data_IF_567414799056
#
_entry.id   IF_567414799056
#
_cell.length_a   1.000
_cell.length_b   1.000
_cell.length_c   1.000
_cell.angle_alpha   90.00
_cell.angle_beta   90.00
_cell.angle_gamma   90.00
#
_symmetry.space_group_name_H-M   'P 1'
#
loop_
_entity.id
_entity.type
_entity.pdbx_description
1 polymer ?
#
# COMPACT_ATOMS: atom_id res chain seq x y z
N UNK A 1 -38.17 -12.16 -51.17
CA UNK A 1 -38.28 -13.77 -50.53
C UNK A 1 -38.34 -13.91 -49.00
N UNK A 2 -39.54 -14.54 -48.33
CA UNK A 2 -39.60 -14.75 -47.16
C UNK A 2 -39.20 -13.31 -45.67
N UNK A 3 -40.56 -13.42 -45.60
CA UNK A 3 -41.64 -13.07 -44.09
C UNK A 3 -41.27 -13.53 -43.46
N UNK A 4 -40.65 -13.24 -41.89
CA UNK A 4 -41.15 -14.06 -40.79
C UNK A 4 -41.80 -12.87 -39.75
N UNK A 5 -43.05 -13.01 -39.53
CA UNK A 5 -43.34 -12.44 -38.43
C UNK A 5 -43.55 -13.48 -37.24
N UNK A 6 -43.17 -12.50 -36.19
CA UNK A 6 -43.30 -13.07 -34.73
C UNK A 6 -44.27 -11.46 -34.31
N UNK A 7 -45.64 -11.79 -33.41
CA UNK A 7 -46.05 -11.00 -33.02
C UNK A 7 -46.34 -11.48 -31.43
N UNK A 8 -46.10 -11.34 -30.28
CA UNK A 8 -47.19 -11.77 -29.19
C UNK A 8 -47.15 -10.26 -28.12
N UNK A 9 -48.35 -10.74 -27.60
CA UNK A 9 -49.22 -9.59 -26.46
C UNK A 9 -48.67 -9.24 -25.60
N UNK A 10 -49.16 -7.91 -24.68
CA UNK A 10 -49.53 -7.03 -23.82
C UNK A 10 -49.30 -7.61 -22.43
N UNK A 11 -49.02 -6.94 -21.36
CA UNK A 11 -49.83 -6.46 -20.24
C UNK A 11 -49.40 -5.21 -19.55
N UNK A 12 -49.72 -4.60 -19.26
CA UNK A 12 -49.89 -3.22 -18.28
C UNK A 12 -49.75 -3.86 -17.58
N UNK A 13 -48.79 -3.24 -16.36
CA UNK A 13 -48.98 -2.96 -14.64
C UNK A 13 -48.73 -1.86 -14.51
N UNK A 14 -49.61 -1.20 -14.23
CA UNK A 14 -49.16 0.64 -13.35
C UNK A 14 -49.03 0.72 -12.25
N UNK A 15 -47.74 1.20 -11.53
CA UNK A 15 -47.94 1.53 -10.39
C UNK A 15 -46.84 2.88 -10.45
N UNK A 16 -48.01 4.18 -9.86
CA UNK A 16 -47.60 5.47 -9.47
C UNK A 16 -46.86 5.25 -8.16
N UNK A 17 -45.72 6.30 -8.01
CA UNK A 17 -45.26 6.02 -6.94
C UNK A 17 -44.67 7.83 -6.88
N UNK A 18 -44.97 8.33 -6.54
CA UNK A 18 -44.67 10.21 -6.50
C UNK A 18 -43.83 10.43 -6.21
N UNK A 19 -42.83 11.20 -6.95
CA UNK A 19 -41.97 11.85 -6.59
C UNK A 19 -41.97 13.52 -6.71
N UNK A 20 -42.11 14.35 -5.14
CA UNK A 20 -42.36 15.22 -5.00
C UNK A 20 -41.10 16.39 -5.77
N UNK A 21 -41.86 17.62 -6.22
CA UNK A 21 -40.85 18.66 -7.22
C UNK A 21 -39.89 18.99 -5.51
N UNK A 22 -38.11 18.51 -6.42
CA UNK A 22 -37.16 19.84 -5.52
C UNK A 22 -37.36 21.19 -6.26
N UNK A 23 -37.46 21.96 -4.95
CA UNK A 23 -37.08 23.50 -5.25
C UNK A 23 -36.07 23.44 -6.13
N UNK A 24 -36.28 24.33 -6.76
CA UNK A 24 -35.32 25.54 -7.88
C UNK A 24 -35.05 26.56 -6.45
N UNK A 25 -33.83 26.32 -5.84
CA UNK A 25 -33.28 27.86 -5.23
C UNK A 25 -32.23 28.23 -6.03
N UNK A 26 -32.72 29.07 -6.60
CA UNK A 26 -31.89 30.35 -7.25
C UNK A 26 -30.81 31.03 -6.29
N UNK A 27 -29.85 31.17 -5.55
CA UNK A 27 -28.93 31.95 -5.18
C UNK A 27 -28.33 33.37 -6.19
N UNK A 28 -29.03 34.48 -6.23
CA UNK A 28 -28.23 35.46 -6.39
C UNK A 28 -27.44 36.39 -5.44
N UNK A 29 -27.01 36.46 -4.80
CA UNK A 29 -26.16 37.84 -4.64
C UNK A 29 -24.86 37.87 -3.98
N UNK A 30 -24.41 38.61 -4.53
CA UNK A 30 -23.28 39.56 -4.00
C UNK A 30 -21.81 39.03 -2.95
N UNK A 31 -21.11 38.88 -3.79
CA UNK A 31 -19.15 38.82 -2.93
C UNK A 31 -19.08 39.97 -2.48
N UNK A 32 -18.37 39.90 -1.16
CA UNK A 32 -17.71 41.44 -0.61
C UNK A 32 -16.64 41.26 -0.83
N UNK A 33 -15.66 42.07 -1.92
CA UNK A 33 -14.21 42.26 -1.75
C UNK A 33 -13.61 41.95 -0.36
N UNK A 34 -12.98 41.36 -0.13
CA UNK A 34 -12.10 40.46 0.57
C UNK A 34 -10.47 40.97 0.78
N UNK A 35 -9.95 42.38 0.96
CA UNK A 35 -8.73 42.04 0.94
C UNK A 35 -8.13 41.23 0.85
N UNK A 36 -7.02 40.82 -0.01
CA UNK A 36 -5.88 39.51 0.73
C UNK A 36 -5.15 39.97 1.72
N UNK A 37 -5.45 39.67 2.88
CA UNK A 37 -4.60 39.14 3.93
C UNK A 37 -4.33 37.73 3.96
N UNK A 38 -2.80 37.76 4.01
CA UNK A 38 -2.22 36.31 3.84
C UNK A 38 -2.61 35.00 4.83
N UNK A 39 -3.59 34.64 3.94
CA UNK A 39 -4.67 33.33 5.06
C UNK A 39 -3.02 32.12 4.83
N UNK A 40 -2.82 31.53 5.75
CA UNK A 40 -1.94 30.51 6.69
C UNK A 40 -1.77 29.38 5.23
N UNK A 41 -1.15 29.92 4.16
CA UNK A 41 -0.21 28.33 3.26
C UNK A 41 -0.15 27.27 4.09
N UNK A 42 -0.23 27.30 5.34
CA UNK A 42 0.38 25.92 6.52
C UNK A 42 -1.20 25.12 6.05
N UNK A 43 -2.49 25.64 6.13
CA UNK A 43 -3.75 25.22 5.80
C UNK A 43 -4.29 24.03 4.55
N UNK A 44 -3.21 24.51 3.59
CA UNK A 44 -3.31 24.22 2.19
C UNK A 44 -2.51 22.90 1.99
N UNK A 45 -1.59 22.76 2.69
CA UNK A 45 -0.85 21.34 2.98
C UNK A 45 -1.27 19.73 3.49
N UNK A 46 -1.55 18.52 2.47
CA UNK A 46 -2.24 17.53 3.18
C UNK A 46 -1.20 16.66 2.29
N UNK A 47 -1.43 15.60 3.28
CA UNK A 47 -0.30 14.13 2.61
C UNK A 47 -1.13 13.29 1.81
N UNK A 48 -0.12 12.67 1.13
CA UNK A 48 -0.49 11.92 -0.25
C UNK A 48 0.00 10.69 -0.59
N UNK A 49 0.04 9.54 -0.73
CA UNK A 49 0.76 8.72 -1.21
C UNK A 49 2.52 8.77 -2.41
N UNK A 50 2.72 9.92 -1.50
CA UNK A 50 4.22 10.26 -1.98
C UNK A 50 4.34 11.52 -1.69
N UNK A 51 3.87 12.18 -0.98
CA UNK A 51 4.74 13.11 0.29
C UNK A 51 3.80 14.29 0.35
N UNK A 52 3.95 15.38 1.08
CA UNK A 52 3.18 16.96 1.30
C UNK A 52 2.54 16.99 -0.06
N UNK A 53 1.21 17.73 -0.02
CA UNK A 53 0.74 18.27 -1.50
C UNK A 53 0.59 19.57 -1.32
N UNK A 54 -0.13 20.31 -2.04
CA UNK A 54 -0.85 21.49 -1.97
C UNK A 54 -2.33 20.96 -2.63
N UNK A 55 -3.50 21.26 -1.42
CA UNK A 55 -4.77 20.42 -1.96
C UNK A 55 -5.25 21.22 -3.00
N UNK A 56 -5.22 22.29 -3.15
CA UNK A 56 -5.05 22.80 -4.74
C UNK A 56 -4.75 21.76 -5.71
N UNK A 57 -3.91 21.14 -6.05
CA UNK A 57 -2.79 20.30 -6.93
C UNK A 57 -3.24 18.63 -6.75
N UNK A 58 -4.62 18.35 -6.55
CA UNK A 58 -5.47 17.22 -5.98
C UNK A 58 -6.46 17.20 -6.41
N UNK A 59 -6.47 16.39 -7.52
CA UNK A 59 -7.73 16.14 -8.48
C UNK A 59 -8.47 14.78 -8.75
N UNK A 60 -9.30 15.03 -8.60
CA UNK A 60 -10.54 13.60 -8.31
C UNK A 60 -11.04 13.01 -10.29
N UNK A 61 -10.34 11.27 -10.32
CA UNK A 61 -10.85 11.42 -11.78
C UNK A 61 -12.05 10.33 -11.90
N UNK A 62 -13.17 11.08 -12.53
CA UNK A 62 -14.07 10.02 -12.92
C UNK A 62 -13.73 8.96 -13.24
N UNK A 63 -14.82 8.19 -13.18
CA UNK A 63 -14.39 6.40 -14.14
C UNK A 63 -15.14 6.68 -15.21
N UNK A 64 -15.66 7.85 -15.88
CA UNK A 64 -15.83 7.87 -17.34
C UNK A 64 -14.57 8.88 -17.88
N UNK A 65 -13.71 8.73 -17.51
CA UNK A 65 -11.93 10.10 -17.79
C UNK A 65 -10.74 9.25 -17.84
N UNK A 66 -9.87 9.61 -18.32
CA UNK A 66 -8.34 9.04 -18.27
C UNK A 66 -7.69 9.98 -18.63
N UNK A 67 -6.23 9.59 -17.80
CA UNK A 67 -5.27 10.49 -17.80
C UNK A 67 -3.98 10.45 -19.44
N UNK A 68 -3.91 11.41 -19.94
CA UNK A 68 -3.07 11.30 -21.11
C UNK A 68 -1.83 12.11 -20.62
N UNK A 69 -0.36 11.71 -20.96
CA UNK A 69 0.18 12.84 -20.62
C UNK A 69 0.96 13.22 -21.86
N UNK A 70 0.65 14.45 -22.16
CA UNK A 70 1.41 14.87 -23.70
C UNK A 70 2.25 16.14 -23.97
N UNK A 71 2.90 16.75 -24.03
CA UNK A 71 4.29 17.75 -24.18
C UNK A 71 4.44 18.13 -22.51
N UNK A 72 4.92 17.06 -21.90
CA UNK A 72 4.51 17.76 -20.06
C UNK A 72 3.66 18.52 -19.42
N UNK A 73 2.44 18.16 -19.94
CA UNK A 73 1.12 18.02 -19.27
C UNK A 73 0.22 16.67 -19.17
N UNK A 74 -0.62 16.98 -17.85
CA UNK A 74 -1.26 16.17 -17.79
C UNK A 74 -3.01 16.66 -18.77
N UNK A 75 -3.26 15.76 -19.33
CA UNK A 75 -4.63 15.91 -19.51
C UNK A 75 -5.71 15.07 -18.93
N UNK A 76 -6.70 15.68 -18.80
CA UNK A 76 -7.83 14.63 -18.61
C UNK A 76 -9.14 14.68 -19.57
N UNK A 77 -9.44 13.66 -20.39
CA UNK A 77 -9.85 13.12 -21.17
C UNK A 77 -11.01 12.00 -21.34
N UNK A 78 -11.95 12.12 -21.31
CA UNK A 78 -12.90 11.60 -21.74
C UNK A 78 -13.05 10.50 -22.72
N UNK A 79 -13.11 8.93 -22.13
CA UNK A 79 -12.97 8.50 -22.48
C UNK A 79 -13.53 7.75 -23.70
N UNK A 80 -14.66 8.02 -23.66
CA UNK A 80 -16.12 7.66 -24.72
C UNK A 80 -16.18 8.49 -26.00
N UNK A 81 -15.71 10.07 -25.69
CA UNK A 81 -15.42 10.79 -26.76
C UNK A 81 -14.11 11.45 -27.39
N UNK A 82 -12.88 10.78 -26.64
CA UNK A 82 -11.39 11.64 -26.78
C UNK A 82 -11.59 12.85 -26.34
N UNK A 83 -12.48 13.57 -25.75
CA UNK A 83 -12.27 15.17 -25.72
C UNK A 83 -11.52 15.41 -24.12
N UNK A 84 -10.80 16.04 -24.55
CA UNK A 84 -9.52 17.34 -23.18
C UNK A 84 -11.31 17.96 -22.75
N UNK A 85 -10.92 17.29 -20.91
CA UNK A 85 -11.71 18.33 -20.26
C UNK A 85 -11.09 19.12 -19.39
N UNK A 86 -9.61 18.73 -19.17
CA UNK A 86 -9.18 19.67 -18.77
C UNK A 86 -7.21 19.48 -18.49
N UNK A 87 -6.65 20.61 -18.30
CA UNK A 87 -4.95 19.92 -18.56
C UNK A 87 -4.61 20.90 -17.52
N UNK A 88 -3.70 20.08 -16.70
CA UNK A 88 -3.02 20.61 -15.49
C UNK A 88 -1.27 20.51 -15.76
N UNK A 89 -0.54 21.10 -15.11
CA UNK A 89 0.89 21.24 -15.38
C UNK A 89 1.13 22.35 -15.98
N UNK A 90 2.35 22.63 -15.71
CA UNK A 90 3.41 23.14 -16.26
C UNK A 90 4.93 22.34 -15.59
N UNK A 91 4.73 21.44 -16.26
CA UNK A 91 6.15 20.37 -15.15
C UNK A 91 7.59 20.68 -15.12
N UNK A 92 7.71 22.19 -16.46
CA UNK A 92 9.33 23.09 -15.84
C UNK A 92 9.33 23.47 -14.68
N UNK A 93 8.40 23.74 -13.80
CA UNK A 93 8.40 24.41 -12.92
C UNK A 93 10.02 24.45 -12.06
N UNK A 94 10.77 24.82 -12.11
CA UNK A 94 12.29 24.87 -11.55
C UNK A 94 11.38 24.99 -9.89
N UNK A 95 12.27 23.54 -9.21
CA UNK A 95 12.02 23.34 -7.87
C UNK A 95 10.90 23.51 -7.11
N UNK A 96 10.22 23.10 -6.69
CA UNK A 96 9.31 23.43 -5.43
C UNK A 96 9.51 24.20 -4.77
N UNK A 97 8.60 25.51 -4.30
CA UNK A 97 9.70 26.42 -3.47
C UNK A 97 8.60 25.79 -2.03
N UNK A 98 7.97 24.93 -2.06
CA UNK A 98 8.17 24.19 -0.57
C UNK A 98 9.41 23.93 -0.52
N UNK A 99 9.95 24.32 0.75
CA UNK A 99 11.11 23.84 1.45
C UNK A 99 10.96 22.79 2.05
N UNK A 100 11.58 22.05 1.42
CA UNK A 100 11.64 20.42 1.44
C UNK A 100 12.04 19.99 2.81
N UNK A 101 12.76 21.08 3.32
CA UNK A 101 12.81 20.53 4.57
C UNK A 101 12.44 21.00 5.33
N UNK A 102 11.02 21.32 5.48
CA UNK A 102 10.18 21.68 6.46
C UNK A 102 9.31 20.43 6.80
N UNK A 103 8.43 19.74 5.76
CA UNK A 103 8.10 19.01 5.99
C UNK A 103 8.40 17.20 6.17
N UNK A 104 8.30 16.52 7.01
CA UNK A 104 8.69 15.07 6.92
C UNK A 104 8.48 14.56 5.98
N UNK A 105 9.82 13.67 5.05
CA UNK A 105 8.76 12.70 4.31
C UNK A 105 8.25 11.40 4.92
N UNK A 106 7.03 10.91 4.70
CA UNK A 106 6.11 10.12 4.53
C UNK A 106 6.77 8.48 4.29
N UNK A 107 7.64 8.69 3.38
CA UNK A 107 8.39 7.39 3.44
C UNK A 107 9.15 6.16 3.93
N UNK A 108 8.81 5.75 4.79
CA UNK A 108 9.37 5.19 6.04
C UNK A 108 9.87 3.80 5.55
N UNK A 109 9.29 2.72 4.90
CA UNK A 109 9.99 1.58 4.31
C UNK A 109 10.02 0.86 2.74
N UNK A 110 10.34 0.82 1.73
CA UNK A 110 9.90 -0.06 0.70
C UNK A 110 11.27 -0.94 0.38
N UNK A 111 10.85 -1.73 -0.72
CA UNK A 111 11.64 -2.50 -1.70
C UNK A 111 11.38 -1.96 -2.99
N UNK A 112 12.45 -1.71 -4.06
CA UNK A 112 12.31 -1.15 -5.12
C UNK A 112 13.40 -2.16 -5.79
N UNK A 113 12.71 -2.17 -7.23
CA UNK A 113 13.59 -3.13 -8.28
C UNK A 113 13.65 -2.07 -9.27
N UNK A 114 14.63 -1.31 -9.90
CA UNK A 114 15.27 -1.09 -10.87
C UNK A 114 15.22 -2.08 -12.16
N UNK A 115 13.94 -2.01 -12.89
CA UNK A 115 13.64 -2.26 -14.32
C UNK A 115 14.49 -2.37 -15.64
N UNK A 116 15.24 -0.82 -15.65
CA UNK A 116 15.56 -0.66 -16.81
C UNK A 116 17.00 -1.29 -17.03
N UNK A 117 17.63 -2.20 -15.38
CA UNK A 117 18.52 -3.49 -15.66
C UNK A 117 18.41 -4.53 -16.90
N UNK A 118 16.91 -4.86 -17.48
CA UNK A 118 16.40 -5.50 -18.09
C UNK A 118 16.01 -5.14 -19.90
N UNK A 119 16.15 -3.82 -19.34
CA UNK A 119 15.90 -3.03 -20.51
C UNK A 119 14.27 -3.27 -21.14
N UNK A 120 13.20 -3.36 -20.59
CA UNK A 120 12.05 -3.90 -21.12
C UNK A 120 11.01 -3.40 -19.92
N UNK A 121 10.39 -2.55 -19.78
CA UNK A 121 9.10 -2.28 -19.20
C UNK A 121 8.26 -3.02 -18.54
N UNK A 122 7.89 -3.82 -17.43
CA UNK A 122 6.69 -4.54 -16.90
C UNK A 122 5.05 -4.25 -17.98
N UNK A 123 5.13 -5.41 -18.19
CA UNK A 123 3.86 -5.48 -19.05
C UNK A 123 2.73 -6.02 -17.69
N UNK A 124 2.61 -6.32 -16.67
CA UNK A 124 2.68 -6.48 -15.54
C UNK A 124 2.69 -6.84 -14.26
N UNK A 125 1.94 -6.27 -13.41
CA UNK A 125 3.23 -6.16 -12.33
C UNK A 125 1.32 -5.77 -10.95
N UNK A 126 1.73 -6.97 -10.37
CA UNK A 126 0.41 -7.22 -9.04
C UNK A 126 1.16 -7.89 -7.86
N UNK A 127 0.74 -7.57 -6.64
CA UNK A 127 1.06 -8.51 -5.44
C UNK A 127 -0.67 -8.05 -4.07
N UNK A 128 -0.61 -9.80 -4.06
CA UNK A 128 -1.47 -9.61 -3.25
C UNK A 128 -1.40 -9.52 -1.48
N UNK A 129 -1.77 -8.75 -0.62
CA UNK A 129 -2.02 -8.61 0.61
C UNK A 129 -3.62 -8.75 1.48
N UNK A 130 -3.16 -8.93 2.75
CA UNK A 130 -4.57 -8.93 3.52
C UNK A 130 -4.71 -7.53 4.48
N UNK A 131 -5.96 -7.41 4.47
CA UNK A 131 -5.79 -5.79 4.83
C UNK A 131 -5.93 -5.98 6.16
N UNK A 132 -4.46 -5.36 6.97
CA UNK A 132 -4.41 -5.12 8.46
C UNK A 132 -5.59 -4.76 9.50
N UNK A 133 -5.45 -5.08 10.96
CA UNK A 133 -6.29 -4.74 11.69
C UNK A 133 -6.13 -2.83 11.98
N UNK A 134 -7.07 -2.58 12.30
CA UNK A 134 -7.17 -0.84 12.38
C UNK A 134 -5.74 -0.99 13.06
N UNK A 135 -5.62 0.36 13.03
CA UNK A 135 -4.31 1.39 14.02
C UNK A 135 -4.94 1.63 15.17
N UNK A 136 -4.04 1.40 16.21
CA UNK A 136 -4.57 1.71 17.69
C UNK A 136 -5.12 3.19 17.95
N UNK A 137 -4.15 4.09 17.57
CA UNK A 137 -4.68 5.55 17.29
C UNK A 137 -5.04 6.10 15.84
N UNK A 138 -6.23 6.76 16.34
CA UNK A 138 -7.33 7.34 14.81
C UNK A 138 -6.73 8.03 14.05
N UNK A 139 -6.34 9.11 13.93
CA UNK A 139 -5.92 10.63 13.18
C UNK A 139 -4.17 10.04 12.39
N UNK A 140 -4.05 9.12 12.33
CA UNK A 140 -2.82 8.63 11.09
C UNK A 140 -3.37 8.51 10.20
N UNK A 141 -2.54 8.45 9.27
CA UNK A 141 -2.48 8.14 7.90
C UNK A 141 -1.71 7.41 7.14
N UNK A 142 -2.31 6.06 7.19
CA UNK A 142 -0.94 4.89 6.00
C UNK A 142 -1.58 4.81 5.19
N UNK A 143 -0.58 4.31 4.10
CA UNK A 143 -0.50 4.05 2.83
C UNK A 143 0.27 2.71 2.84
N UNK A 144 -0.36 1.55 1.93
CA UNK A 144 0.21 0.44 1.49
C UNK A 144 0.07 0.29 0.12
N UNK A 145 1.25 0.05 -0.93
CA UNK A 145 0.90 -0.24 -2.38
C UNK A 145 2.18 -1.00 -2.37
N UNK A 146 1.84 -1.77 -4.31
CA UNK A 146 2.74 -1.61 -5.10
C UNK A 146 2.48 -0.62 -6.34
N UNK A 147 4.01 -0.19 -6.76
CA UNK A 147 3.60 0.77 -7.75
C UNK A 147 4.95 0.50 -8.69
N UNK A 148 4.49 1.64 -9.83
CA UNK A 148 5.42 1.57 -10.98
C UNK A 148 5.65 3.03 -11.18
N UNK A 149 6.93 2.72 -11.94
CA UNK A 149 7.54 4.96 -11.75
C UNK A 149 8.39 4.97 -13.04
N UNK A 150 7.92 5.94 -13.82
CA UNK A 150 8.79 6.06 -14.67
C UNK A 150 9.18 7.82 -14.78
N UNK A 151 10.48 8.05 -15.31
CA UNK A 151 11.39 9.46 -15.61
C UNK A 151 10.87 10.22 -16.70
N UNK A 152 10.61 11.36 -16.66
CA UNK A 152 10.70 11.74 -18.27
C UNK A 152 11.75 13.04 -17.67
N UNK A 153 12.32 13.19 -18.64
CA UNK A 153 13.87 13.57 -18.84
C UNK A 153 13.48 15.15 -19.48
N UNK A 154 13.69 16.29 -19.00
CA UNK A 154 12.85 17.82 -19.66
C UNK A 154 14.05 18.39 -20.71
N UNK A 155 13.96 18.64 -21.41
CA UNK A 155 14.99 19.76 -22.21
C UNK A 155 16.34 20.44 -21.80
N UNK A 156 15.40 21.69 -20.68
CA UNK A 156 16.04 21.80 -19.72
C UNK A 156 16.94 21.27 -18.51
N UNK A 157 17.13 19.91 -18.31
CA UNK A 157 18.07 18.86 -17.45
C UNK A 157 17.41 18.58 -16.15
N UNK A 158 15.96 19.46 -16.28
CA UNK A 158 15.28 18.77 -14.94
C UNK A 158 14.72 17.71 -15.65
N UNK A 159 13.73 16.67 -14.73
CA UNK A 159 12.63 15.61 -14.75
C UNK A 159 11.25 15.69 -13.83
N UNK A 160 10.44 14.38 -14.33
CA UNK A 160 9.39 14.34 -13.95
C UNK A 160 9.28 12.65 -13.84
N UNK A 161 9.29 12.74 -12.26
CA UNK A 161 8.58 11.45 -11.86
C UNK A 161 7.12 11.05 -11.84
N UNK A 162 6.49 10.14 -12.35
CA UNK A 162 5.94 9.28 -12.93
C UNK A 162 5.50 8.37 -12.15
N UNK A 163 4.35 8.42 -11.02
CA UNK A 163 3.76 7.45 -9.92
C UNK A 163 2.75 6.50 -9.99
N UNK A 164 2.38 5.38 -10.40
CA UNK A 164 1.20 5.09 -10.21
C UNK A 164 0.65 3.65 -9.49
N UNK A 165 0.02 3.46 -8.69
CA UNK A 165 -0.08 2.98 -7.73
C UNK A 165 -1.52 2.62 -7.42
N UNK A 166 -1.89 1.41 -7.04
CA UNK A 166 -3.23 1.44 -6.40
C UNK A 166 -2.93 0.77 -4.88
N UNK A 167 -3.74 1.83 -3.88
CA UNK A 167 -3.45 1.99 -2.53
C UNK A 167 -4.35 1.67 -1.41
N UNK A 168 -3.87 0.90 -0.45
CA UNK A 168 -4.45 0.99 0.45
C UNK A 168 -4.03 1.52 1.49
N UNK A 169 -5.27 2.88 2.01
CA UNK A 169 -5.46 3.73 2.76
C UNK A 169 -5.68 3.42 4.34
N UNK A 170 -5.34 3.77 5.30
CA UNK A 170 -5.83 4.34 6.48
C UNK A 170 -6.17 5.86 6.73
N UNK A 171 -6.99 6.52 7.62
CA UNK A 171 -7.03 7.45 8.12
C UNK A 171 -7.61 8.80 7.07
N UNK A 172 -7.93 10.08 7.33
CA UNK A 172 -8.10 11.04 5.94
C UNK A 172 -7.34 11.07 5.33
N UNK A 173 -7.44 11.10 4.08
CA UNK A 173 -6.35 11.68 3.15
C UNK A 173 -7.32 12.72 1.93
N UNK A 174 -6.87 13.44 1.32
CA UNK A 174 -7.26 14.15 0.27
C UNK A 174 -8.26 13.43 -0.93
N UNK A 175 -8.73 11.83 -0.84
CA UNK A 175 -9.27 11.05 -1.28
C UNK A 175 -10.68 10.87 -0.67
N UNK A 176 -10.40 11.38 0.54
CA UNK A 176 -11.33 10.83 1.59
C UNK A 176 -10.77 10.03 2.76
N UNK A 177 -11.35 9.26 3.24
CA UNK A 177 -11.50 8.34 4.35
C UNK A 177 -11.47 8.59 5.30
N UNK A 178 -10.80 8.28 6.58
CA UNK A 178 -11.20 8.71 7.82
C UNK A 178 -10.47 7.18 9.04
N UNK A 179 -11.46 6.71 9.85
CA UNK A 179 -10.96 5.53 10.60
C UNK A 179 -11.27 4.29 10.28
N UNK A 180 -11.44 4.22 8.69
CA UNK A 180 -11.21 2.87 8.47
C UNK A 180 -10.59 2.79 7.12
N UNK A 181 -10.37 1.73 6.60
CA UNK A 181 -9.48 0.80 5.38
C UNK A 181 -10.58 1.58 4.17
N UNK A 182 -9.69 1.59 3.29
CA UNK A 182 -10.11 1.95 1.74
C UNK A 182 -9.28 2.10 1.25
N UNK A 183 -9.35 1.35 -0.26
CA UNK A 183 -8.69 1.12 -1.01
C UNK A 183 -9.15 2.60 -2.34
N UNK A 184 -7.80 3.14 -3.12
CA UNK A 184 -8.11 4.01 -4.07
C UNK A 184 -6.54 4.24 -5.14
N UNK A 185 -6.86 4.30 -6.58
CA UNK A 185 -5.93 4.13 -7.40
C UNK A 185 -5.28 5.90 -7.42
N UNK A 186 -3.67 6.20 -7.49
CA UNK A 186 -2.96 6.92 -7.33
C UNK A 186 -2.56 7.49 -8.50
N UNK A 187 -2.33 8.58 -9.22
CA UNK A 187 -1.13 9.21 -10.27
C UNK A 187 -0.53 10.40 -9.96
N UNK A 188 0.50 10.08 -9.95
CA UNK A 188 1.42 11.04 -9.22
C UNK A 188 2.78 11.74 -9.61
N UNK A 189 2.68 13.11 -9.87
CA UNK A 189 4.00 13.95 -10.81
C UNK A 189 4.78 14.21 -9.92
N UNK A 190 6.12 14.25 -9.62
CA UNK A 190 6.71 15.26 -8.85
C UNK A 190 6.79 16.02 -7.72
N UNK A 191 5.52 15.61 -6.89
CA UNK A 191 5.32 16.64 -5.83
C UNK A 191 4.48 17.94 -6.79
N UNK A 192 4.14 17.79 -7.88
CA UNK A 192 3.29 19.13 -8.70
C UNK A 192 1.84 18.98 -8.59
N UNK A 193 1.48 17.37 -9.22
CA UNK A 193 -0.27 17.46 -9.43
C UNK A 193 -0.05 15.75 -9.04
N UNK A 194 -1.29 15.53 -8.56
CA UNK A 194 -2.25 14.08 -8.36
C UNK A 194 -3.06 14.10 -8.68
N UNK A 195 -3.25 12.58 -8.66
CA UNK A 195 -4.71 12.38 -8.99
C UNK A 195 -4.72 11.33 -8.25
N UNK A 196 -6.06 10.95 -8.17
CA UNK A 196 -6.89 9.84 -7.97
C UNK A 196 -8.25 9.48 -8.32
N UNK A 197 -8.57 8.42 -8.35
CA UNK A 197 -10.20 7.78 -8.38
C UNK A 197 -10.97 7.61 -7.08
N UNK A 198 -11.98 6.99 -7.18
CA UNK A 198 -12.90 6.90 -6.27
C UNK A 198 -12.29 5.69 -4.78
N UNK A 199 -12.77 6.60 -4.14
CA UNK A 199 -12.43 5.76 -2.78
C UNK A 199 -13.39 4.68 -2.73
N UNK A 200 -13.26 3.40 -1.99
CA UNK A 200 -13.65 2.00 -1.57
C UNK A 200 -13.57 1.44 -0.34
N UNK A 201 -14.70 1.74 0.57
CA UNK A 201 -14.03 1.24 1.83
C UNK A 201 -14.07 -0.66 1.92
N UNK A 202 -13.08 -1.15 2.59
CA UNK A 202 -12.91 -2.18 2.84
C UNK A 202 -12.76 -3.18 4.45
N UNK A 203 -12.92 -3.75 4.60
CA UNK A 203 -12.98 -4.40 6.09
C UNK A 203 -11.01 -4.95 5.71
N UNK A 204 -10.86 -5.03 7.50
CA UNK A 204 -9.80 -5.73 7.93
C UNK A 204 -10.04 -7.30 7.60
N UNK A 205 -9.06 -8.12 6.94
CA UNK A 205 -8.88 -9.42 6.92
C UNK A 205 -9.13 -9.41 5.41
N UNK A 206 -9.57 -8.62 4.75
CA UNK A 206 -10.08 -8.34 3.25
C UNK A 206 -8.74 -9.17 2.37
N UNK A 207 -8.68 -9.73 1.63
CA UNK A 207 -7.93 -10.17 0.64
C UNK A 207 -7.97 -9.21 -0.42
N UNK A 208 -6.95 -8.35 -0.78
CA UNK A 208 -6.29 -7.28 -2.00
C UNK A 208 -5.33 -7.82 -2.87
N UNK A 209 -5.74 -7.44 -4.23
CA UNK A 209 -4.75 -7.59 -5.14
C UNK A 209 -4.56 -6.10 -6.31
N UNK A 210 -3.50 -5.89 -5.68
CA UNK A 210 -3.48 -4.41 -6.07
C UNK A 210 -2.68 -4.79 -7.90
N UNK A 211 -3.11 -4.20 -8.61
CA UNK A 211 -2.69 -4.86 -9.82
C UNK A 211 -2.40 -3.29 -11.24
N UNK A 212 -1.07 -3.55 -11.62
CA UNK A 212 -0.45 -2.52 -12.63
C UNK A 212 -0.60 -2.85 -13.95
N UNK A 213 -1.10 -2.80 -15.03
CA UNK A 213 -1.07 -3.33 -16.16
C UNK A 213 -0.98 -2.64 -17.40
N UNK A 214 0.21 -3.20 -18.30
CA UNK A 214 0.18 -2.61 -19.33
C UNK A 214 -0.82 -2.66 -20.40
N UNK A 215 -1.42 -1.48 -21.08
CA UNK A 215 -2.65 -1.22 -21.49
C UNK A 215 -2.45 -1.26 -23.25
N UNK A 216 -1.40 -0.63 -23.48
CA UNK A 216 -0.69 -0.01 -24.52
C UNK A 216 0.59 0.39 -25.01
N UNK A 217 0.87 0.08 -25.64
CA UNK A 217 2.42 0.89 -26.40
C UNK A 217 2.58 1.04 -28.02
N UNK A 218 3.33 2.71 -27.68
CA UNK A 218 3.01 3.27 -28.51
C UNK A 218 4.54 4.24 -28.96
N UNK A 219 5.45 4.27 -29.93
CA UNK A 219 6.11 5.29 -30.00
C UNK A 219 7.23 5.39 -28.78
N UNK A 220 7.89 4.18 -27.97
CA UNK A 220 8.32 4.19 -26.73
C UNK A 220 7.64 5.13 -25.76
N UNK A 221 5.95 4.98 -25.79
CA UNK A 221 5.13 5.26 -24.91
C UNK A 221 4.50 4.53 -24.50
N UNK A 222 4.23 3.93 -23.06
CA UNK A 222 3.27 2.95 -22.01
C UNK A 222 2.07 3.60 -21.91
N UNK A 223 1.10 2.93 -21.75
CA UNK A 223 0.07 3.04 -20.90
C UNK A 223 -0.32 1.79 -20.13
N UNK A 224 -0.51 2.88 -18.96
CA UNK A 224 -1.39 1.77 -17.63
C UNK A 224 -2.33 1.70 -17.04
N UNK A 225 -3.22 0.73 -16.67
CA UNK A 225 -4.21 0.68 -15.69
C UNK A 225 -3.73 0.39 -14.48
N UNK A 226 -3.60 1.22 -13.53
CA UNK A 226 -3.92 0.74 -11.47
C UNK A 226 -5.47 0.17 -11.42
N UNK A 227 -5.72 -0.90 -10.55
CA UNK A 227 -6.59 -1.24 -10.32
C UNK A 227 -6.21 -2.21 -8.86
N UNK A 228 -7.43 -2.62 -8.83
CA UNK A 228 -7.89 -3.70 -7.48
C UNK A 228 -8.66 -4.74 -8.54
N UNK A 229 -8.10 -6.40 -8.02
CA UNK A 229 -8.75 -7.20 -8.29
C UNK A 229 -10.08 -7.39 -7.75
N UNK A 230 -10.92 -7.38 -8.67
CA UNK A 230 -12.95 -7.48 -8.15
C UNK A 230 -13.18 -6.42 -7.65
N UNK A 231 -12.90 -5.43 -7.79
CA UNK A 231 -13.31 -4.18 -7.27
C UNK A 231 -13.94 -3.24 -8.71
N UNK A 232 -14.61 -2.33 -8.67
CA UNK A 232 -14.98 -1.46 -9.88
C UNK A 232 -13.88 -0.13 -10.19
N UNK A 233 -13.10 0.07 -9.69
CA UNK A 233 -12.53 1.49 -9.77
C UNK A 233 -10.88 0.74 -10.56
N UNK A 234 -10.19 2.19 -11.19
CA UNK A 234 -9.28 1.70 -11.57
C UNK A 234 -9.06 3.79 -12.15
N UNK A 235 -7.53 3.56 -12.66
CA UNK A 235 -7.22 4.77 -13.51
C UNK A 235 -5.97 4.55 -13.89
N UNK A 236 -6.81 4.78 -15.48
CA UNK A 236 -6.14 4.32 -16.60
C UNK A 236 -4.97 5.72 -16.73
N UNK A 237 -3.81 5.55 -17.49
CA UNK A 237 -3.05 6.54 -17.71
C UNK A 237 -2.08 6.15 -18.98
N UNK A 238 -2.53 6.93 -19.71
CA UNK A 238 -1.46 6.98 -20.86
C UNK A 238 -0.46 7.37 -21.56
N UNK A 239 0.34 7.36 -22.39
CA UNK A 239 1.77 7.94 -23.16
C UNK A 239 2.54 8.24 -21.79
N UNK A 240 2.99 7.11 -20.95
CA UNK A 240 3.69 7.43 -19.83
C UNK A 240 5.32 7.60 -20.46
N UNK A 241 6.28 8.09 -20.25
CA UNK A 241 7.82 7.50 -20.47
C UNK A 241 7.90 6.32 -20.50
N UNK A 242 9.24 5.41 -20.38
CA UNK A 242 9.60 4.01 -20.21
C UNK A 242 9.48 4.19 -18.68
N UNK A 243 9.14 2.87 -18.22
CA UNK A 243 8.83 2.74 -16.36
C UNK A 243 10.49 1.87 -16.17
N UNK A 244 10.76 2.59 -14.95
CA UNK A 244 11.86 2.38 -14.79
C UNK A 244 12.23 1.70 -13.10
N UNK A 245 11.62 1.41 -12.56
CA UNK A 245 11.11 1.30 -11.10
C UNK A 245 9.82 0.59 -10.55
N UNK A 246 9.93 -0.31 -9.95
CA UNK A 246 8.97 -0.74 -9.08
C UNK A 246 9.01 -0.61 -7.80
N UNK A 247 8.06 -1.07 -6.94
CA UNK A 247 7.99 -0.59 -5.47
C UNK A 247 6.83 -1.34 -4.66
N UNK A 248 7.45 -2.30 -3.70
CA UNK A 248 6.48 -1.92 -2.72
C UNK A 248 6.69 -1.55 -1.27
N UNK A 249 5.74 -0.62 -1.07
CA UNK A 249 6.34 0.52 0.27
C UNK A 249 5.06 0.66 1.32
N UNK A 250 6.01 1.30 2.31
CA UNK A 250 5.10 1.63 3.42
C UNK A 250 5.31 3.25 3.45
N UNK A 251 4.19 4.09 3.43
CA UNK A 251 4.17 5.71 3.70
C UNK A 251 3.39 6.00 4.87
N UNK A 252 3.79 6.87 5.40
CA UNK A 252 2.36 6.82 7.05
C UNK A 252 2.98 8.40 7.48
N UNK A 253 2.16 8.87 8.24
CA UNK A 253 1.75 10.83 8.23
C UNK A 253 1.16 10.21 9.51
N UNK A 254 1.82 11.42 10.86
CA UNK A 254 1.00 11.10 12.09
C UNK A 254 1.71 10.12 13.02
N UNK A 255 2.28 9.03 12.24
CA UNK A 255 2.60 8.26 13.57
C UNK A 255 3.95 8.88 14.33
N UNK A 256 3.58 8.71 15.75
CA UNK A 256 4.24 9.07 16.64
C UNK A 256 5.43 8.20 17.69
N UNK A 257 4.40 6.96 17.38
CA UNK A 257 4.95 6.02 18.11
C UNK A 257 4.91 4.44 17.44
N UNK A 258 5.77 3.30 17.95
CA UNK A 258 5.58 2.45 17.42
C UNK A 258 4.23 1.20 17.55
N UNK A 259 3.70 1.48 18.72
CA UNK A 259 2.71 0.59 19.15
C UNK A 259 1.27 1.66 18.03
N UNK A 260 1.34 2.24 17.75
CA UNK A 260 -0.03 2.89 17.03
C UNK A 260 -0.31 2.57 15.74
N UNK A 261 0.88 1.95 15.01
CA UNK A 261 0.49 1.18 13.64
C UNK A 261 -0.49 0.04 13.96
N UNK A 262 -0.94 -0.60 12.93
CA UNK A 262 -1.59 -1.61 13.19
C UNK A 262 -1.58 -3.07 13.88
N UNK A 263 -2.49 -3.53 15.36
CA UNK A 263 -1.98 -4.80 15.87
C UNK A 263 -1.48 -5.86 14.77
N UNK A 264 -0.89 -6.16 13.94
CA UNK A 264 -0.34 -6.85 12.79
C UNK A 264 1.20 -6.27 13.46
N UNK A 265 2.10 -7.60 13.09
CA UNK A 265 3.46 -7.28 13.05
C UNK A 265 3.98 -6.08 11.46
N UNK A 266 2.98 -6.89 10.59
CA UNK A 266 3.85 -6.73 9.41
C UNK A 266 2.44 -6.88 8.88
N UNK A 267 2.53 -6.43 7.61
CA UNK A 267 2.17 -6.74 6.10
C UNK A 267 2.72 -7.42 5.53
N UNK A 268 1.97 -8.35 4.48
CA UNK A 268 2.60 -9.24 3.88
C UNK A 268 1.94 -9.00 2.53
N UNK A 269 2.97 -8.56 1.57
CA UNK A 269 2.83 -8.44 -0.10
C UNK A 269 3.33 -10.05 -0.49
N UNK A 270 2.16 -10.85 -0.97
CA UNK A 270 2.78 -12.11 -1.85
C UNK A 270 1.55 -12.10 -3.10
N UNK A 271 1.89 -13.56 -3.19
CA UNK A 271 1.88 -13.56 -4.77
C UNK A 271 2.12 -13.04 -5.70
N UNK A 272 3.38 -12.44 -5.60
CA UNK A 272 3.90 -11.11 -6.41
C UNK A 272 4.55 -11.67 -7.62
N UNK A 273 3.61 -11.05 -8.98
CA UNK A 273 3.59 -11.25 -9.81
C UNK A 273 3.80 -10.12 -10.77
N UNK A 274 5.28 -10.32 -11.26
CA UNK A 274 5.96 -9.38 -12.12
C UNK A 274 6.44 -9.49 -13.63
N UNK A 275 5.60 -9.65 -14.82
CA UNK A 275 6.31 -9.35 -15.92
C UNK A 275 6.63 -8.37 -16.65
N UNK A 276 7.75 -9.07 -17.41
CA UNK A 276 8.15 -8.26 -18.37
C UNK A 276 8.21 -8.64 -20.27
N UNK A 277 8.03 -8.34 -20.98
CA UNK A 277 8.14 -8.74 -22.23
C UNK A 277 9.35 -10.12 -22.60
N UNK A 278 10.36 -10.26 -21.48
CA UNK A 278 11.44 -11.21 -21.20
C UNK A 278 10.33 -12.09 -19.96
N UNK A 279 10.83 -12.96 -19.92
CA UNK A 279 10.74 -14.14 -18.45
C UNK A 279 11.49 -13.83 -17.73
N UNK A 280 11.52 -13.18 -16.93
CA UNK A 280 11.86 -12.81 -15.46
C UNK A 280 11.84 -13.89 -14.95
N UNK A 281 12.70 -14.68 -13.88
CA UNK A 281 12.33 -15.89 -12.69
C UNK A 281 12.71 -14.95 -11.15
N UNK A 282 13.53 -14.26 -11.32
CA UNK A 282 13.84 -13.20 -10.15
C UNK A 282 13.58 -11.66 -10.14
N UNK A 283 13.57 -11.10 -9.22
CA UNK A 283 12.93 -9.95 -8.64
C UNK A 283 14.10 -9.68 -7.77
N UNK A 284 15.52 -8.82 -8.25
CA UNK A 284 16.36 -8.44 -7.30
C UNK A 284 16.63 -7.04 -6.58
N UNK A 285 15.13 -7.23 -5.75
CA UNK A 285 14.68 -6.45 -5.10
C UNK A 285 16.35 -5.63 -4.04
N UNK A 286 16.10 -4.43 -4.43
CA UNK A 286 16.50 -3.41 -3.48
C UNK A 286 16.13 -3.13 -2.64
N UNK A 287 16.97 -2.67 -1.09
CA UNK A 287 15.51 -2.32 0.04
C UNK A 287 16.20 -0.74 0.32
N UNK A 288 15.20 -0.17 0.81
CA UNK A 288 15.76 1.16 1.10
C UNK A 288 16.58 0.75 2.60
N UNK A 289 18.07 1.52 2.41
CA UNK A 289 18.90 1.93 3.13
C UNK A 289 18.93 3.25 3.57
N UNK A 290 18.26 4.27 3.89
CA UNK A 290 18.69 5.42 4.84
C UNK A 290 18.48 5.16 6.16
N UNK A 291 20.31 5.28 6.28
CA UNK A 291 20.80 5.51 7.83
C UNK A 291 20.28 6.92 8.33
N UNK A 292 20.05 7.89 7.60
CA UNK A 292 19.75 9.11 7.54
C UNK A 292 18.12 9.55 7.67
N UNK A 293 17.13 8.89 7.56
CA UNK A 293 15.61 9.48 7.63
C UNK A 293 15.31 7.52 8.40
N UNK A 294 15.86 7.81 9.66
CA UNK A 294 15.57 6.52 10.40
C UNK A 294 14.05 6.46 10.25
N UNK A 295 13.49 4.76 9.70
CA UNK A 295 12.36 4.83 10.46
C UNK A 295 12.15 4.80 11.84
N UNK A 296 11.62 6.20 12.16
CA UNK A 296 11.18 7.07 13.34
C UNK A 296 11.30 5.75 14.36
N UNK A 297 10.27 4.99 14.28
CA UNK A 297 9.74 3.92 15.00
C UNK A 297 10.41 2.30 14.77
N UNK A 298 11.07 2.28 14.19
CA UNK A 298 11.96 0.90 13.27
C UNK A 298 10.86 -0.27 12.64
N UNK A 299 10.23 0.57 11.60
CA UNK A 299 9.70 0.17 10.30
C UNK A 299 11.01 -0.67 9.64
N UNK A 300 10.76 -1.81 8.97
CA UNK A 300 12.01 -2.05 8.05
C UNK A 300 10.88 -3.14 6.80
N UNK A 301 11.33 -3.29 5.51
CA UNK A 301 11.15 -4.35 4.64
C UNK A 301 12.04 -5.18 4.46
N UNK A 302 11.38 -6.40 4.62
CA UNK A 302 12.39 -7.55 4.38
C UNK A 302 11.95 -8.47 3.10
N UNK A 303 12.91 -8.86 1.81
CA UNK A 303 12.69 -10.02 1.44
C UNK A 303 12.59 -11.17 1.54
N UNK A 304 11.45 -12.06 1.17
CA UNK A 304 11.38 -13.35 1.53
C UNK A 304 11.74 -14.10 0.93
N UNK A 305 10.73 -13.46 -0.54
CA UNK A 305 10.98 -15.03 -1.89
C UNK A 305 11.36 -13.70 -3.26
N UNK A 306 12.64 -13.73 -3.59
CA UNK A 306 12.52 -12.99 -4.99
C UNK A 306 12.19 -13.30 -6.32
N UNK A 307 11.25 -14.09 -6.41
CA UNK A 307 10.26 -14.73 -7.45
C UNK A 307 9.49 -14.11 -8.02
N UNK A 308 9.97 -13.47 -9.71
CA UNK A 308 9.25 -13.00 -10.24
C UNK A 308 7.50 -13.33 -10.33
N UNK A 309 7.38 -14.96 -10.18
CA UNK A 309 6.44 -15.19 -10.26
C UNK A 309 6.30 -16.28 -8.51
N UNK A 310 5.33 -15.78 -8.18
CA UNK A 310 5.05 -15.67 -6.29
C UNK A 310 6.12 -15.24 -5.66
N UNK A 311 6.63 -14.34 -5.79
CA UNK A 311 7.39 -13.40 -4.58
C UNK A 311 6.96 -13.15 -3.78
N UNK A 312 7.56 -12.57 -2.52
CA UNK A 312 6.97 -12.15 -1.28
C UNK A 312 8.08 -10.92 -0.60
N UNK A 313 7.31 -10.00 -0.50
CA UNK A 313 8.18 -9.12 0.46
C UNK A 313 7.00 -9.00 1.68
N UNK A 314 7.82 -8.46 2.95
CA UNK A 314 7.17 -7.96 3.78
C UNK A 314 7.63 -6.45 4.76
N UNK A 315 6.80 -5.89 5.17
CA UNK A 315 6.73 -4.52 5.26
C UNK A 315 6.35 -4.68 6.86
N UNK A 316 7.25 -4.33 7.64
CA UNK A 316 7.49 -4.34 9.35
C UNK A 316 6.97 -3.45 9.98
N UNK A 317 5.92 -3.25 10.43
CA UNK A 317 5.53 -1.43 10.91
C UNK A 317 6.54 -1.43 12.33
N UNK A 318 7.00 -2.07 13.17
CA UNK A 318 7.90 -2.09 13.98
C UNK A 318 9.20 -3.39 14.19
N UNK A 319 10.11 -2.91 15.10
CA UNK A 319 11.14 -3.86 15.19
C UNK A 319 10.36 -4.70 16.01
N UNK A 320 10.48 -5.99 15.73
CA UNK A 320 10.25 -7.24 16.50
C UNK A 320 10.75 -7.20 18.20
N UNK A 321 10.08 -7.23 18.23
CA UNK A 321 10.43 -7.32 20.16
C UNK A 321 11.13 -8.54 20.24
N UNK A 322 12.09 -8.13 20.83
CA UNK A 322 13.47 -9.36 21.44
C UNK A 322 12.76 -9.47 23.04
N UNK A 323 12.36 -10.31 23.39
CA UNK A 323 11.66 -10.86 24.94
C UNK A 323 12.94 -11.20 25.84
N UNK A 324 13.29 -10.08 26.50
CA UNK A 324 14.75 -9.83 27.19
C UNK A 324 15.82 -10.20 26.78
N UNK A 325 15.82 -9.80 25.13
CA UNK A 325 16.93 -9.42 24.59
C UNK A 325 17.70 -10.70 23.83
N UNK A 326 16.74 -11.59 23.95
CA UNK A 326 16.68 -12.58 23.23
C UNK A 326 15.88 -12.98 21.54
N UNK A 327 17.17 -12.73 20.41
CA UNK A 327 16.48 -12.13 19.31
C UNK A 327 16.41 -13.50 18.11
N UNK A 328 16.77 -14.37 19.09
CA UNK A 328 16.65 -15.82 18.04
C UNK A 328 15.40 -16.31 17.69
N UNK A 329 14.55 -16.27 18.41
CA UNK A 329 12.76 -16.23 18.70
C UNK A 329 12.04 -14.80 19.10
N UNK A 330 11.05 -14.60 17.69
CA UNK A 330 9.86 -13.29 18.16
C UNK A 330 8.08 -13.89 18.09
N UNK A 331 7.73 -12.96 19.00
CA UNK A 331 6.24 -13.28 19.75
C UNK A 331 5.62 -12.21 19.33
N UNK A 332 4.66 -12.79 18.70
CA UNK A 332 3.88 -11.15 18.40
C UNK A 332 2.20 -11.42 17.99
N UNK A 333 1.49 -10.78 18.52
CA UNK A 333 0.71 -9.79 19.07
C UNK A 333 1.26 -10.76 20.82
N UNK A 334 2.14 -9.60 21.92
CA UNK A 334 2.15 -9.90 22.80
C UNK A 334 1.52 -9.06 23.95
N UNK A 335 -0.15 -8.85 24.51
CA UNK A 335 -0.62 -9.69 24.53
C UNK A 335 -1.33 -10.25 23.37
N UNK A 336 -1.51 -11.27 22.98
CA UNK A 336 -2.38 -11.84 22.12
C UNK A 336 -4.01 -12.51 22.15
N UNK A 337 -4.40 -12.41 21.84
CA UNK A 337 -6.30 -12.51 21.81
C UNK A 337 -6.87 -14.13 21.56
N UNK A 338 -6.44 -14.45 19.86
CA UNK A 338 -6.73 -16.08 19.54
C UNK A 338 -5.43 -16.75 19.18
N UNK A 339 -4.63 -15.83 18.21
CA UNK A 339 -3.13 -16.46 17.77
C UNK A 339 -2.11 -15.89 18.39
N UNK A 340 -1.17 -16.48 18.78
CA UNK A 340 0.28 -16.15 18.38
C UNK A 340 1.01 -16.24 17.64
N UNK A 341 1.91 -15.19 17.19
CA UNK A 341 2.86 -15.47 15.94
C UNK A 341 3.51 -15.59 16.24
N UNK A 342 4.72 -16.92 16.06
CA UNK A 342 6.41 -16.97 16.33
C UNK A 342 7.13 -16.62 15.08
N UNK A 343 8.11 -15.68 14.92
CA UNK A 343 8.68 -15.89 14.00
C UNK A 343 10.02 -16.08 14.28
N UNK A 344 10.77 -17.35 14.31
CA UNK A 344 12.16 -17.54 14.24
C UNK A 344 13.23 -16.54 13.36
N UNK A 345 14.19 -15.80 14.34
CA UNK A 345 14.66 -14.79 14.20
C UNK A 345 16.34 -14.26 14.19
N UNK A 346 17.32 -15.73 13.04
CA UNK A 346 18.26 -15.41 12.97
C UNK A 346 18.89 -14.14 12.85
N UNK A 347 19.88 -13.70 14.14
CA UNK A 347 20.81 -12.21 13.61
C UNK A 347 21.52 -12.55 12.83
N UNK A 348 21.71 -12.02 11.56
CA UNK A 348 22.54 -11.82 11.02
C UNK A 348 24.00 -11.63 11.37
N UNK A 349 24.34 -11.41 12.36
CA UNK A 349 25.26 -10.29 13.15
C UNK A 349 26.00 -11.46 13.63
N UNK A 350 27.10 -11.97 13.29
CA UNK A 350 28.56 -12.01 13.66
C UNK A 350 29.65 -12.68 12.49
N UNK A 351 29.31 -12.89 11.30
CA UNK A 351 29.71 -12.87 10.43
C UNK A 351 28.88 -13.29 8.74
N UNK A 352 28.85 -12.55 8.12
CA UNK A 352 27.59 -12.55 6.92
C UNK A 352 28.11 -13.64 5.78
N UNK A 353 28.80 -14.61 6.09
CA UNK A 353 28.66 -15.70 4.95
C UNK A 353 28.51 -17.21 4.98
N UNK A 354 27.10 -16.69 6.23
CA UNK A 354 26.28 -18.51 5.96
C UNK A 354 25.27 -18.20 5.74
N UNK A 355 24.67 -18.96 5.11
CA UNK A 355 23.13 -19.51 4.67
C UNK A 355 22.64 -19.35 6.09
N UNK A 356 20.76 -19.08 5.95
CA UNK A 356 19.84 -19.19 7.25
C UNK A 356 19.96 -20.20 7.61
N UNK A 357 20.73 -20.86 9.02
CA UNK A 357 20.69 -22.24 9.62
C UNK A 357 19.44 -22.15 10.23
N UNK A 358 18.62 -23.51 9.66
CA UNK A 358 17.48 -23.84 10.77
C UNK A 358 17.46 -23.78 12.26
N UNK A 359 16.68 -23.23 12.75
CA UNK A 359 16.15 -24.14 14.44
C UNK A 359 16.22 -25.67 14.34
N UNK A 360 16.85 -26.59 14.40
CA UNK A 360 16.56 -27.48 14.33
C UNK A 360 16.44 -28.40 15.80
N UNK A 361 15.62 -29.42 15.66
CA UNK A 361 15.14 -30.46 17.10
C UNK A 361 14.55 -29.47 17.71
N UNK A 362 13.66 -28.66 17.31
CA UNK A 362 12.67 -27.45 18.63
C UNK A 362 11.82 -28.22 19.01
N UNK A 363 11.65 -27.71 20.32
CA UNK A 363 10.77 -28.42 21.38
C UNK A 363 9.92 -26.95 21.02
N UNK A 364 9.04 -26.75 21.68
CA UNK A 364 7.60 -25.64 22.11
C UNK A 364 6.90 -26.14 22.92
N UNK A 365 6.72 -25.54 24.24
CA UNK A 365 5.83 -25.91 25.35
C UNK A 365 5.50 -24.96 25.97
N UNK A 366 3.73 -25.16 26.04
CA UNK A 366 3.17 -23.82 26.02
C UNK A 366 2.69 -24.32 27.67
N UNK A 367 2.80 -23.64 28.58
CA UNK A 367 2.52 -23.78 30.07
C UNK A 367 1.31 -22.77 30.39
N UNK A 368 0.89 -22.79 31.82
CA UNK A 368 0.03 -22.04 32.40
C UNK A 368 0.40 -21.43 33.48
N UNK A 369 -0.21 -20.42 34.27
CA UNK A 369 0.60 -19.74 35.37
C UNK A 369 0.58 -20.71 36.24
N UNK A 370 -0.02 -21.59 36.59
CA UNK A 370 0.72 -22.89 37.48
C UNK A 370 1.81 -24.14 37.24
N UNK A 371 2.31 -23.75 36.07
CA UNK A 371 3.48 -24.49 35.22
C UNK A 371 2.66 -25.90 34.95
N UNK A 372 1.19 -25.67 34.41
CA UNK A 372 0.51 -27.23 33.79
C UNK A 372 1.07 -27.03 32.23
N UNK A 373 1.32 -27.84 31.78
CA UNK A 373 2.12 -28.16 29.90
C UNK A 373 0.40 -28.17 29.87
N UNK A 374 0.21 -27.59 29.00
CA UNK A 374 -1.26 -27.28 27.90
C UNK A 374 -0.93 -27.79 26.15
N UNK A 375 0.46 -27.65 25.32
CA UNK A 375 0.50 -27.52 24.64
C UNK A 375 2.14 -28.31 24.19
N UNK A 376 1.97 -29.06 23.27
CA UNK A 376 3.71 -29.17 23.05
C UNK A 376 3.82 -29.36 21.42
N UNK A 377 4.85 -28.75 20.79
CA UNK A 377 5.15 -28.63 19.61
C UNK A 377 6.30 -29.62 19.20
N UNK A 378 6.88 -29.86 17.98
CA UNK A 378 8.16 -30.51 17.86
C UNK A 378 8.17 -30.20 16.47
N UNK A 379 9.58 -29.46 16.01
CA UNK A 379 9.79 -28.92 14.40
C UNK A 379 11.40 -29.50 14.50
N UNK A 380 11.11 -30.68 13.84
CA UNK A 380 12.33 -31.12 13.54
C UNK A 380 13.45 -29.81 12.37
N UNK A 381 13.04 -29.20 12.10
CA UNK A 381 13.58 -27.91 11.69
C UNK A 381 12.25 -26.44 11.59
N UNK A 382 12.74 -25.59 12.47
CA UNK A 382 11.99 -24.35 12.12
C UNK A 382 12.75 -23.47 11.64
N UNK A 383 12.38 -23.27 10.04
CA UNK A 383 12.71 -22.40 9.56
C UNK A 383 11.95 -20.88 8.82
N UNK A 384 10.29 -21.43 9.17
CA UNK A 384 9.07 -20.71 8.54
C UNK A 384 8.79 -20.07 9.81
N UNK A 385 7.71 -19.51 9.62
CA UNK A 385 6.84 -18.05 10.99
C UNK A 385 5.98 -19.31 10.67
N UNK A 386 5.01 -19.47 11.61
CA UNK A 386 3.75 -19.79 11.97
C UNK A 386 3.04 -19.34 13.41
N UNK A 387 1.50 -19.87 13.43
CA UNK A 387 0.62 -19.29 14.32
C UNK A 387 0.55 -20.28 15.09
N UNK A 388 0.22 -19.99 16.70
CA UNK A 388 -0.11 -21.14 17.24
C UNK A 388 -1.45 -20.37 17.83
N UNK A 389 -2.57 -21.33 17.27
CA UNK A 389 -4.18 -21.34 17.79
C UNK A 389 -3.71 -21.62 19.16
N UNK A 390 -4.27 -20.16 19.64
CA UNK A 390 -4.50 -20.25 21.24
C UNK A 390 -5.75 -19.69 21.68
N UNK A 391 -6.94 -19.75 20.95
CA UNK A 391 -8.34 -18.99 21.09
C UNK A 391 -8.78 -19.91 21.88
N UNK A 392 -8.81 -21.24 22.31
CA UNK A 392 -9.57 -22.10 23.60
C UNK A 392 -9.01 -21.81 24.63
N UNK A 393 -7.91 -21.01 24.88
CA UNK A 393 -7.28 -20.69 25.88
C UNK A 393 -7.99 -19.31 26.83
N UNK A 394 -8.33 -19.41 28.38
CA UNK A 394 -8.72 -18.17 29.18
C UNK A 394 -7.53 -17.02 29.05
N UNK A 395 -8.15 -15.86 29.34
CA UNK A 395 -7.54 -14.53 29.48
C UNK A 395 -6.63 -15.33 30.49
N UNK A 396 -5.19 -14.73 30.62
CA UNK A 396 -4.40 -14.76 31.33
C UNK A 396 -2.50 -14.55 31.45
N UNK A 397 -1.63 -15.27 32.15
CA UNK A 397 -0.55 -15.21 31.61
C UNK A 397 -0.10 -16.43 31.77
N UNK A 398 1.03 -17.21 30.53
CA UNK A 398 1.20 -18.44 30.29
C UNK A 398 2.68 -18.25 29.97
N UNK A 399 3.51 -19.27 29.99
CA UNK A 399 4.85 -19.42 29.88
C UNK A 399 5.04 -20.49 28.41
N UNK A 400 5.76 -19.69 27.37
CA UNK A 400 6.18 -20.95 26.33
C UNK A 400 7.28 -21.24 26.32
N UNK A 401 8.26 -22.25 26.36
CA UNK A 401 9.41 -22.59 26.50
C UNK A 401 9.81 -23.34 25.11
N UNK A 402 10.83 -22.92 24.95
CA UNK A 402 11.95 -23.34 23.71
C UNK A 402 12.76 -24.29 23.49
N UNK A 403 12.93 -25.74 23.40
CA UNK A 403 13.93 -26.14 23.46
C UNK A 403 14.81 -26.64 22.21
N UNK A 404 15.84 -26.54 22.23
CA UNK A 404 17.28 -26.71 21.06
C UNK A 404 18.47 -26.62 21.14
N UNK A 405 19.28 -27.18 20.04
CA UNK A 405 20.59 -27.18 20.22
C UNK A 405 21.03 -27.07 21.88
N UNK A 406 20.55 -27.48 22.61
CA UNK A 406 21.15 -28.25 23.73
C UNK A 406 20.75 -26.90 25.14
N UNK A 407 20.01 -25.76 24.83
CA UNK A 407 19.68 -24.49 25.14
C UNK A 407 18.28 -24.67 25.35
N UNK A 408 17.92 -24.28 26.43
CA UNK A 408 16.71 -23.71 26.81
C UNK A 408 16.01 -22.47 27.18
N UNK A 409 14.96 -21.61 26.30
CA UNK A 409 15.13 -20.37 26.70
C UNK A 409 13.07 -20.16 27.31
N UNK A 410 13.03 -19.81 27.82
CA UNK A 410 11.45 -19.67 28.36
C UNK A 410 11.38 -18.39 28.51
N UNK A 411 9.72 -17.96 28.12
CA UNK A 411 9.05 -16.68 27.84
C UNK A 411 8.03 -16.29 28.25
N UNK A 412 7.78 -15.21 28.62
CA UNK A 412 6.30 -14.81 29.39
C UNK A 412 5.66 -13.97 27.92
N UNK A 413 4.22 -15.21 27.76
CA UNK A 413 3.11 -14.54 26.90
C UNK A 413 1.56 -14.03 27.59
N UNK A 414 1.01 -12.94 27.54
CA UNK A 414 -0.32 -12.79 27.90
C UNK A 414 -1.81 -12.52 26.54
N UNK A 415 -2.45 -13.44 27.65
CA UNK A 415 -3.67 -13.72 26.45
C UNK A 415 -4.59 -12.20 27.10
N UNK A 416 -4.80 -11.74 26.27
CA UNK A 416 -6.29 -10.59 26.63
C UNK A 416 -7.46 -11.31 26.82
N UNK A 417 -8.38 -10.90 27.09
CA UNK A 417 -9.72 -11.04 26.70
C UNK A 417 -10.61 -10.21 25.96
#
# INVERSE_FOLDING_TARGET
MKKICILLFLFIIVSNLGAQPKQNLIFSESVPNHDHSDSNLQDDIVNTPFGPALKSNIHYIDKNHHLNIKCGKVQIVKTKSGSVVDVYGNLNRTESTLEHNKYKDGWNTYAVYLTSQVNKPPTYFSAKWIVPPAPKESDQLLYFFNAVMSIDFLENGNHTDHIIQPVLQWGLSPAGGGKYWAICNWYVTNELEYFHDSLIVVKSGTLLEGVLKQTSTSNNRFSYNSSFSGYPTGLQVDNLPQILLTYIALESYGAERSDEYPTNQKIKFFDIHLETDTKNTKIPWDLYKDEKSPSVLGQFTKVINTSSDRGVVEIYFRKPYSIDGFDEIQFYPNPFIDYLHISPYRIKNRVSVFADIPITDCEIEIFDSFGKLLKNYFYANLDHEFDIDLSNLNSGLYLIKFKYDNRSHTFKIIKAG
#
